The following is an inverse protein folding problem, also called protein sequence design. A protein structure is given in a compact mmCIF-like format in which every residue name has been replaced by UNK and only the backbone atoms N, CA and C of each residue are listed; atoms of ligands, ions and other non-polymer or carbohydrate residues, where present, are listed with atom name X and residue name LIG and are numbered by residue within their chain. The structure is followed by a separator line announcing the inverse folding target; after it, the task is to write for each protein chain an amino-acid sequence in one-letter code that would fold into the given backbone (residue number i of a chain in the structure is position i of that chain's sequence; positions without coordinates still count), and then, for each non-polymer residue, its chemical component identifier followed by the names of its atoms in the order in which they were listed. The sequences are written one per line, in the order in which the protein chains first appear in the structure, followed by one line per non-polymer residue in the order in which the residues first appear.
data_IF_953309559662
#
_entry.id   IF_953309559662
#
_cell.length_a   1.000
_cell.length_b   1.000
_cell.length_c   1.000
_cell.angle_alpha   90.00
_cell.angle_beta   90.00
_cell.angle_gamma   90.00
#
_symmetry.space_group_name_H-M   'P 1'
#
loop_
_entity.id
_entity.type
_entity.pdbx_description
1 polymer ?
#
# COMPACT_ATOMS: atom_id res chain seq x y z
N UNK A 1 -5.00 -13.34 -3.28
CA UNK A 1 -6.07 -12.69 -2.34
C UNK A 1 -5.56 -11.14 -2.86
N UNK A 2 -6.81 -10.53 -2.82
CA UNK A 2 -6.93 -8.83 -2.85
C UNK A 2 -7.69 -8.30 -1.64
N UNK A 3 -6.77 -7.20 -0.98
CA UNK A 3 -7.80 -6.33 0.09
C UNK A 3 -8.78 -5.75 -0.81
N UNK A 4 -10.16 -6.01 -0.24
CA UNK A 4 -11.56 -5.37 -0.60
C UNK A 4 -12.08 -4.15 0.51
N UNK A 5 -11.64 -4.63 1.69
CA UNK A 5 -12.40 -3.43 2.76
C UNK A 5 -11.73 -3.95 4.20
N UNK A 6 -11.38 -2.51 4.74
CA UNK A 6 -11.11 -2.42 6.02
C UNK A 6 -11.66 -1.59 7.30
N UNK A 7 -11.99 -1.59 8.02
CA UNK A 7 -12.39 -0.75 9.09
C UNK A 7 -11.24 -0.30 10.39
N UNK A 8 -11.21 0.67 10.18
CA UNK A 8 -9.91 1.59 10.44
C UNK A 8 -11.20 2.99 11.51
N UNK A 9 -11.12 3.21 12.67
CA UNK A 9 -11.50 4.18 13.67
C UNK A 9 -13.15 3.64 13.65
N UNK A 10 -13.06 2.31 13.32
CA UNK A 10 -14.60 2.28 13.93
C UNK A 10 -15.39 2.66 12.32
N UNK A 11 -15.15 3.06 11.34
CA UNK A 11 -15.62 3.35 9.63
C UNK A 11 -15.00 2.24 8.98
N UNK A 12 -16.08 1.53 8.34
CA UNK A 12 -15.50 0.81 7.30
C UNK A 12 -15.41 1.36 6.04
N UNK A 13 -14.72 0.89 5.55
CA UNK A 13 -14.37 1.35 3.81
C UNK A 13 -13.94 0.43 3.16
N UNK A 14 -14.09 0.89 1.27
CA UNK A 14 -14.19 -0.38 0.32
C UNK A 14 -12.99 0.13 -0.52
N UNK A 15 -11.82 -0.79 -0.65
CA UNK A 15 -10.67 -0.36 -2.07
C UNK A 15 -12.10 -0.48 -3.34
N UNK A 16 -11.91 1.03 -3.98
CA UNK A 16 -12.41 0.62 -5.49
C UNK A 16 -11.24 1.36 -6.26
N UNK A 17 -10.76 0.74 -7.55
CA UNK A 17 -10.27 1.28 -8.45
C UNK A 17 -8.57 2.26 -7.76
N UNK A 18 -8.01 1.87 -6.98
CA UNK A 18 -6.89 2.24 -6.11
C UNK A 18 -7.23 3.53 -5.16
N UNK A 19 -8.74 3.76 -4.87
CA UNK A 19 -9.30 4.64 -3.88
C UNK A 19 -10.28 4.15 -2.80
N UNK A 20 -9.87 4.31 -1.37
CA UNK A 20 -10.78 4.17 -0.18
C UNK A 20 -12.02 4.96 0.16
N UNK A 21 -13.00 3.90 0.23
CA UNK A 21 -14.00 4.88 0.00
C UNK A 21 -14.83 4.83 1.22
N UNK A 22 -15.02 5.34 2.52
CA UNK A 22 -16.26 4.91 3.55
C UNK A 22 -17.64 4.84 3.08
N UNK A 23 -18.00 3.39 3.78
CA UNK A 23 -18.81 2.50 3.21
C UNK A 23 -20.49 3.30 4.24
N UNK A 24 -21.17 4.15 3.58
CA UNK A 24 -22.80 4.84 3.81
C UNK A 24 -22.28 5.96 4.00
N UNK A 25 -21.19 6.88 3.49
CA UNK A 25 -20.91 8.10 3.45
C UNK A 25 -20.70 8.53 2.00
N UNK A 26 -20.99 9.95 2.29
CA UNK A 26 -20.57 10.52 1.05
C UNK A 26 -19.44 11.57 0.75
N UNK A 27 -18.34 10.64 0.29
CA UNK A 27 -17.22 11.31 0.74
C UNK A 27 -16.47 10.67 -0.37
N UNK A 28 -15.92 11.60 -1.44
CA UNK A 28 -14.87 10.95 -2.25
C UNK A 28 -14.04 10.36 -1.76
N UNK A 29 -13.28 9.16 -2.14
CA UNK A 29 -12.42 8.45 -2.05
C UNK A 29 -11.15 8.88 -2.14
N UNK A 30 -10.28 8.43 -0.71
CA UNK A 30 -9.08 8.78 -0.55
C UNK A 30 -7.85 8.06 -1.49
N UNK A 31 -7.11 8.75 -1.87
CA UNK A 31 -5.88 8.02 -2.81
C UNK A 31 -4.54 8.31 -2.01
N UNK A 32 -3.85 8.17 -2.26
CA UNK A 32 -2.28 8.10 -1.85
C UNK A 32 -1.71 9.89 -1.33
N UNK A 33 -2.51 10.95 -1.97
CA UNK A 33 -1.97 12.27 -2.06
C UNK A 33 -3.43 12.42 -1.12
N UNK A 34 -3.76 12.09 -0.48
CA UNK A 34 -5.47 12.69 0.39
C UNK A 34 -5.40 12.06 1.61
N UNK A 35 -4.98 10.97 1.71
CA UNK A 35 -4.66 9.90 2.70
C UNK A 35 -4.47 10.91 4.08
N UNK A 36 -5.50 10.55 5.55
CA UNK A 36 -5.26 11.09 6.23
C UNK A 36 -4.06 10.24 7.21
N UNK A 37 -3.59 11.25 8.46
CA UNK A 37 -2.52 10.65 9.11
C UNK A 37 -3.05 9.47 9.67
N UNK A 38 -4.21 8.86 10.38
CA UNK A 38 -4.89 7.92 11.18
C UNK A 38 -5.11 6.46 9.73
N UNK A 39 -5.15 7.08 8.43
CA UNK A 39 -5.40 6.67 7.15
C UNK A 39 -3.68 5.93 6.95
N UNK A 40 -3.00 6.64 6.89
CA UNK A 40 -1.16 6.36 6.59
C UNK A 40 -0.82 6.03 7.59
N UNK A 41 -1.02 6.01 9.25
CA UNK A 41 -0.29 5.24 9.93
C UNK A 41 -1.07 3.38 9.77
N UNK A 42 -2.33 3.50 9.45
CA UNK A 42 -2.76 2.25 9.71
C UNK A 42 -2.32 1.37 7.85
N UNK A 43 -1.88 2.00 6.83
CA UNK A 43 -0.67 1.60 5.99
C UNK A 43 -0.04 1.23 6.09
N UNK A 44 0.84 2.21 7.02
CA UNK A 44 2.46 1.28 7.39
C UNK A 44 2.43 0.62 8.09
N UNK A 45 1.89 0.37 9.05
CA UNK A 45 1.40 -0.82 9.95
C UNK A 45 1.33 -2.11 9.26
N UNK A 46 0.58 -1.82 8.15
CA UNK A 46 0.04 -3.20 7.35
C UNK A 46 1.56 -3.16 6.55
N UNK A 47 1.99 -2.47 6.13
CA UNK A 47 3.66 -2.53 4.92
C UNK A 47 4.33 -2.96 6.25
N UNK A 48 4.77 -2.62 7.41
CA UNK A 48 6.12 -3.31 8.60
C UNK A 48 5.41 -4.84 9.39
N UNK A 49 4.18 -5.20 9.24
CA UNK A 49 3.55 -6.43 10.10
C UNK A 49 3.33 -7.40 9.32
N UNK A 50 4.52 -7.60 8.57
CA UNK A 50 4.44 -9.06 7.89
C UNK A 50 5.85 -9.67 7.61
N UNK A 51 5.61 -10.53 6.96
CA UNK A 51 6.84 -11.63 6.89
C UNK A 51 7.41 -11.57 5.27
N UNK A 52 6.70 -10.84 4.38
CA UNK A 52 7.07 -10.69 2.75
C UNK A 52 8.26 -9.92 2.71
N UNK A 53 9.04 -10.71 1.69
CA UNK A 53 10.34 -10.17 0.64
C UNK A 53 9.84 -9.12 -0.44
N UNK A 54 10.32 -8.02 -0.49
CA UNK A 54 10.32 -7.07 -1.98
C UNK A 54 11.34 -6.80 -2.81
N UNK A 55 10.94 -7.36 -3.41
CA UNK A 55 11.76 -7.75 -5.01
C UNK A 55 11.79 -6.42 -5.70
N UNK A 56 12.49 -5.69 -5.96
CA UNK A 56 12.53 -4.21 -6.62
C UNK A 56 12.69 -4.76 -8.45
N UNK A 57 11.42 -4.44 -9.08
CA UNK A 57 11.41 -4.55 -10.24
C UNK A 57 12.05 -3.63 -11.25
N UNK A 58 12.63 -4.26 -12.54
CA UNK A 58 13.32 -3.49 -13.57
C UNK A 58 12.53 -2.78 -14.22
N UNK A 59 12.75 -1.62 -15.10
CA UNK A 59 12.10 -1.18 -16.06
C UNK A 59 11.43 -1.77 -17.16
N UNK A 60 12.22 -2.85 -17.55
CA UNK A 60 11.99 -4.06 -18.52
C UNK A 60 11.12 -5.43 -18.10
N UNK A 61 10.52 -5.49 -16.81
CA UNK A 61 9.43 -6.72 -16.55
C UNK A 61 8.12 -5.99 -16.73
N UNK A 62 7.20 -6.57 -17.05
CA UNK A 62 6.19 -6.74 -16.63
C UNK A 62 5.46 -6.45 -15.69
N UNK A 63 5.04 -5.06 -15.89
CA UNK A 63 4.07 -4.26 -14.54
C UNK A 63 3.02 -5.31 -14.22
N UNK A 64 3.24 -6.25 -12.52
CA UNK A 64 2.39 -7.63 -12.06
C UNK A 64 0.92 -6.49 -12.11
N UNK A 65 0.27 -7.39 -12.39
CA UNK A 65 -1.33 -7.23 -12.60
C UNK A 65 -1.40 -6.75 -10.85
N UNK A 66 -1.94 -5.51 -10.84
CA UNK A 66 -2.29 -5.44 -9.28
C UNK A 66 -1.49 -3.96 -8.64
N UNK A 67 -0.06 -4.27 -9.68
CA UNK A 67 0.76 -3.54 -8.94
C UNK A 67 0.80 -1.80 -9.84
N UNK A 68 0.09 -1.24 -9.24
CA UNK A 68 -0.26 -0.03 -9.85
C UNK A 68 -0.24 1.12 -8.62
N UNK A 69 1.10 1.53 -9.12
CA UNK A 69 1.57 2.96 -8.34
C UNK A 69 0.79 3.58 -8.75
N UNK A 70 0.31 5.12 -7.98
CA UNK A 70 -0.42 6.38 -8.26
C UNK A 70 0.43 7.25 -8.98
N UNK A 71 0.06 7.89 -9.57
CA UNK A 71 1.08 8.37 -10.53
C UNK A 71 1.75 9.41 -10.09
N UNK A 72 1.44 9.56 -8.78
CA UNK A 72 2.59 10.41 -7.68
C UNK A 72 3.71 10.02 -7.28
N UNK A 73 3.69 8.81 -7.69
CA UNK A 73 5.13 7.89 -7.61
C UNK A 73 5.59 7.53 -9.31
N UNK A 74 5.75 8.06 -10.44
CA UNK A 74 6.00 7.23 -11.21
C UNK A 74 7.53 6.98 -11.16
N UNK A 75 8.47 7.72 -10.84
CA UNK A 75 9.92 8.23 -10.44
C UNK A 75 9.87 6.96 -9.40
N UNK A 76 9.11 6.55 -8.67
CA UNK A 76 9.62 5.40 -8.05
C UNK A 76 9.66 3.80 -7.96
N UNK A 77 10.68 3.29 -7.62
CA UNK A 77 11.08 2.12 -8.03
C UNK A 77 9.80 1.06 -7.37
N UNK A 78 9.49 0.14 -8.26
CA UNK A 78 8.17 -1.01 -8.29
C UNK A 78 8.62 -2.31 -7.84
N UNK A 79 8.03 -2.68 -6.57
CA UNK A 79 7.97 -3.75 -6.26
C UNK A 79 7.41 -4.88 -5.97
N UNK A 80 7.85 -6.04 -6.26
CA UNK A 80 7.45 -7.59 -6.31
C UNK A 80 7.46 -8.52 -4.91
N UNK A 81 6.21 -8.36 -4.20
CA UNK A 81 6.26 -8.82 -2.90
C UNK A 81 5.92 -10.63 -3.05
N UNK A 82 7.04 -11.20 -2.49
CA UNK A 82 6.59 -12.45 -2.31
C UNK A 82 6.33 -12.88 -1.05
N UNK A 83 5.66 -13.56 -0.33
CA UNK A 83 4.78 -13.63 0.88
C UNK A 83 4.72 -15.67 0.94
N UNK A 84 4.88 -16.29 2.24
CA UNK A 84 4.37 -17.20 2.06
C UNK A 84 2.84 -17.12 2.39
N UNK A 85 1.71 -16.48 2.58
CA UNK A 85 1.02 -16.29 2.77
C UNK A 85 0.18 -15.40 1.45
N UNK A 86 -0.98 -16.01 1.12
CA UNK A 86 -1.49 -14.89 -0.14
C UNK A 86 -1.58 -13.32 0.22
N UNK A 87 -2.56 -13.43 2.03
CA UNK A 87 -2.72 -12.66 2.44
C UNK A 87 -1.93 -11.65 2.79
N UNK A 88 -0.82 -11.72 3.68
CA UNK A 88 0.41 -10.82 3.57
C UNK A 88 0.46 -10.05 2.32
N UNK A 89 1.19 -10.83 1.05
CA UNK A 89 1.37 -10.32 0.10
C UNK A 89 0.18 -9.24 -0.45
N UNK A 90 -0.93 -9.91 -0.20
CA UNK A 90 -1.98 -8.63 -0.63
C UNK A 90 -2.21 -7.20 -0.02
N UNK A 91 -1.68 -7.07 1.69
CA UNK A 91 -1.44 -6.49 2.10
C UNK A 91 -0.44 -5.67 2.18
N UNK A 92 0.64 -5.81 1.51
CA UNK A 92 2.05 -5.02 1.05
C UNK A 92 1.35 -4.33 -0.59
N UNK A 93 0.74 -5.35 -1.09
CA UNK A 93 0.26 -4.50 -2.46
C UNK A 93 -0.54 -3.25 -2.20
N UNK A 94 -1.63 -3.50 -1.28
CA UNK A 94 -2.38 -2.08 -1.10
C UNK A 94 -2.06 -1.18 -0.52
N UNK A 95 -0.95 -1.37 0.35
CA UNK A 95 -0.41 -0.32 1.55
C UNK A 95 0.76 0.20 -0.58
N UNK A 96 1.12 -0.71 -0.52
CA UNK A 96 1.85 0.22 -1.57
C UNK A 96 1.45 1.01 -2.75
N UNK A 97 -0.01 0.38 -3.24
CA UNK A 97 -1.18 0.67 -3.80
C UNK A 97 -1.13 2.84 -3.10
N UNK A 98 -1.59 2.51 -1.85
CA UNK A 98 -1.96 3.58 -1.17
C UNK A 98 -0.58 4.98 -0.97
N UNK A 99 0.38 4.59 -1.73
CA UNK A 99 1.89 5.48 -1.60
C UNK A 99 2.69 4.87 0.16
N UNK A 100 2.52 3.73 0.85
CA UNK A 100 3.30 3.65 1.50
C UNK A 100 4.08 2.23 1.39
N UNK A 101 5.04 2.08 0.06
CA UNK A 101 5.73 1.24 -0.05
C UNK A 101 7.10 0.74 0.77
N UNK A 102 7.05 -0.40 0.89
CA UNK A 102 7.59 -1.65 1.22
C UNK A 102 9.22 -1.98 0.69
N UNK A 103 10.27 -1.67 0.94
CA UNK A 103 11.65 -1.62 0.34
C UNK A 103 12.31 -3.00 0.60
N UNK A 104 12.29 -3.55 1.61
CA UNK A 104 12.85 -4.48 2.26
C UNK A 104 13.45 -4.51 3.64
N UNK A 105 14.07 -5.69 4.19
CA UNK A 105 14.88 -5.41 5.07
C UNK A 105 16.58 -5.32 4.89
N UNK A 106 17.18 -4.38 5.74
CA UNK A 106 18.50 -3.61 5.82
C UNK A 106 18.73 -3.83 7.24
N UNK A 107 19.69 -4.88 7.15
CA UNK A 107 20.09 -5.66 9.04
C UNK A 107 18.97 -5.90 9.24
N UNK A 108 18.53 -4.90 10.63
CA UNK A 108 17.83 -4.99 11.56
C UNK A 108 16.19 -4.42 11.05
N UNK A 109 16.67 -3.34 10.09
CA UNK A 109 15.69 -1.93 9.93
C UNK A 109 14.91 -2.69 8.74
N UNK A 110 13.69 -1.95 8.81
CA UNK A 110 12.30 -1.83 7.59
C UNK A 110 12.54 -1.01 7.40
N UNK A 111 12.50 -0.71 5.91
CA UNK A 111 12.88 0.46 4.95
C UNK A 111 11.29 0.76 3.82
N UNK A 112 10.62 2.03 4.51
CA UNK A 112 9.73 1.95 3.76
C UNK A 112 9.95 3.26 2.90
N UNK A 113 9.23 3.68 1.53
CA UNK A 113 8.92 5.36 0.96
C UNK A 113 7.59 5.56 1.55
N UNK A 114 7.15 6.21 1.98
CA UNK A 114 5.98 7.57 1.92
C UNK A 114 5.63 8.12 1.22
N UNK A 115 4.22 8.83 0.66
CA UNK A 115 3.80 9.57 0.00
C UNK A 115 3.38 10.92 0.47
N UNK A 116 3.86 11.90 0.68
CA UNK A 116 3.91 12.83 1.24
C UNK A 116 4.90 13.33 2.33
N UNK A 117 4.37 14.24 3.64
CA UNK A 117 5.40 14.46 4.66
C UNK A 117 4.71 13.83 5.90
N UNK A 118 5.37 12.91 6.40
CA UNK A 118 4.76 12.16 8.28
C UNK A 118 5.40 13.51 9.04
N UNK A 119 4.32 13.84 9.51
CA UNK A 119 4.33 15.52 10.24
C UNK A 119 4.63 14.55 11.31
#
# INVERSE_FOLDING_TARGET
MRFRQCSIGGVKYEEKDNKLFPIGQVHTGYDCSCLTEELKEFFIALALCHTAQANELSQDEDIPDGCHLPTAFYNSKLYKYQASSPDEKALCEVSSRFGIIFKGKVNDFMELEVCGKLE
#
